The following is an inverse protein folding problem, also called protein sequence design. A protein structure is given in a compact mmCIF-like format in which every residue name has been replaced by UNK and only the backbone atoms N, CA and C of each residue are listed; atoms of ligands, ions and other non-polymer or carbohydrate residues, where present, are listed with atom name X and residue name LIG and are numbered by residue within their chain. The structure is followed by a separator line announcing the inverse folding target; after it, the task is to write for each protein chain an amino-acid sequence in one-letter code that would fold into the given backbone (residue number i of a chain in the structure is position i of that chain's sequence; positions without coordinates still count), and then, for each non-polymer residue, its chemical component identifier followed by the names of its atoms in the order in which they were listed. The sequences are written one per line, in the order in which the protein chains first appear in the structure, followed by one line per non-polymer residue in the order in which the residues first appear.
data_IF_895142660518
#
_entry.id   IF_895142660518
#
_cell.length_a   1.000
_cell.length_b   1.000
_cell.length_c   1.000
_cell.angle_alpha   90.00
_cell.angle_beta   90.00
_cell.angle_gamma   90.00
#
_symmetry.space_group_name_H-M   'P 1'
#
loop_
_entity.id
_entity.type
_entity.pdbx_description
1 polymer ?
#
# COMPACT_ATOMS: atom_id res chain seq x y z
N UNK A 1 55.63 14.24 -7.93
CA UNK A 1 54.36 13.17 -8.77
C UNK A 1 53.80 12.18 -7.84
N UNK A 2 54.77 11.67 -7.11
CA UNK A 2 54.40 10.39 -6.05
C UNK A 2 53.96 10.76 -5.18
N UNK A 3 53.71 11.59 -4.35
CA UNK A 3 53.11 12.54 -3.37
C UNK A 3 51.48 12.78 -3.79
N UNK A 4 51.45 13.25 -5.09
CA UNK A 4 50.08 13.15 -5.59
C UNK A 4 49.41 12.06 -6.35
N UNK A 5 49.84 11.17 -6.79
CA UNK A 5 49.64 9.84 -7.21
C UNK A 5 48.85 8.83 -5.69
N UNK A 6 49.52 8.65 -4.70
CA UNK A 6 49.14 8.55 -3.30
C UNK A 6 48.02 9.17 -2.85
N UNK A 7 47.72 10.38 -2.97
CA UNK A 7 46.76 11.28 -2.10
C UNK A 7 45.23 11.11 -3.17
N UNK A 8 45.51 10.27 -4.38
CA UNK A 8 44.51 10.22 -5.41
C UNK A 8 44.27 9.34 -5.02
N UNK A 9 44.81 8.08 -5.40
CA UNK A 9 44.88 6.67 -4.50
C UNK A 9 43.66 6.33 -3.17
N UNK A 10 44.41 7.23 -2.22
CA UNK A 10 43.51 7.25 -1.05
C UNK A 10 41.99 7.84 -1.27
N UNK A 11 42.25 9.05 -1.87
CA UNK A 11 40.68 9.89 -2.22
C UNK A 11 39.71 8.78 -2.68
N UNK A 12 40.00 7.65 -3.48
CA UNK A 12 39.58 7.06 -4.53
C UNK A 12 39.09 5.98 -3.25
N UNK A 13 39.75 5.31 -3.18
CA UNK A 13 39.60 4.42 -1.75
C UNK A 13 38.62 4.66 -0.91
N UNK A 14 38.81 5.68 -0.45
CA UNK A 14 37.89 7.06 0.78
C UNK A 14 36.24 6.60 0.19
N UNK A 15 36.64 7.54 -1.11
CA UNK A 15 35.31 7.28 -1.76
C UNK A 15 34.30 6.05 -2.40
N UNK A 16 35.00 4.48 -2.48
CA UNK A 16 35.07 3.63 -2.71
C UNK A 16 34.07 2.82 -1.25
N UNK A 17 34.53 3.32 -0.53
CA UNK A 17 34.23 2.85 0.98
C UNK A 17 32.33 3.91 1.69
N UNK A 18 32.44 4.76 0.48
CA UNK A 18 30.99 5.74 1.05
C UNK A 18 29.73 5.07 0.02
N UNK A 19 30.39 3.75 -0.69
CA UNK A 19 29.49 3.18 -1.40
C UNK A 19 29.35 2.18 -0.44
N UNK A 20 27.97 2.48 -0.18
CA UNK A 20 27.27 1.29 0.77
C UNK A 20 26.32 0.81 -0.06
N UNK A 21 26.45 -0.48 -0.01
CA UNK A 21 25.22 -1.23 -0.48
C UNK A 21 24.13 -0.34 -0.73
N UNK A 22 23.70 0.11 -1.92
CA UNK A 22 22.10 0.29 -2.00
C UNK A 22 21.44 -1.09 -1.65
N UNK A 23 20.85 -1.20 -0.67
CA UNK A 23 19.98 -2.24 -0.18
C UNK A 23 19.07 -1.66 -1.46
N UNK A 24 18.63 -3.03 -2.12
CA UNK A 24 17.56 -3.03 -3.56
C UNK A 24 16.65 -1.67 -3.27
N UNK A 25 16.65 -0.59 -3.76
CA UNK A 25 16.00 0.06 -4.29
C UNK A 25 14.59 -0.54 -4.93
N UNK A 26 13.82 -0.88 -3.73
CA UNK A 26 12.17 -1.29 -4.76
C UNK A 26 11.10 0.15 -4.94
N UNK A 27 10.63 -0.01 -6.30
CA UNK A 27 10.25 1.27 -6.63
C UNK A 27 8.74 1.17 -6.03
N UNK A 28 8.55 2.71 -5.21
CA UNK A 28 6.88 2.43 -5.29
C UNK A 28 5.84 1.62 -5.47
N UNK A 29 5.64 1.72 -6.99
CA UNK A 29 4.68 1.49 -7.58
C UNK A 29 4.54 -0.51 -7.41
N UNK A 30 5.85 -1.11 -7.09
CA UNK A 30 6.44 -3.05 -6.69
C UNK A 30 5.72 -3.13 -5.19
N UNK A 31 6.01 -2.02 -4.21
CA UNK A 31 5.60 -2.28 -2.91
C UNK A 31 3.91 -1.44 -3.23
N UNK A 32 3.50 -1.15 -3.92
CA UNK A 32 1.49 -0.69 -3.62
C UNK A 32 1.49 -2.07 -4.28
N UNK A 33 2.16 -2.88 -5.42
CA UNK A 33 1.52 -4.08 -6.17
C UNK A 33 1.18 -5.08 -5.07
N UNK A 34 2.35 -5.53 -4.30
CA UNK A 34 2.28 -6.56 -3.58
C UNK A 34 1.39 -6.17 -2.15
N UNK A 35 1.27 -4.79 -1.60
CA UNK A 35 0.16 -4.52 -1.02
C UNK A 35 -0.98 -4.89 -1.38
N UNK A 36 -1.38 -4.45 -2.39
CA UNK A 36 -2.54 -5.07 -3.15
C UNK A 36 -3.08 -6.08 -3.27
N UNK A 37 -1.72 -6.52 -3.64
CA UNK A 37 -1.74 -8.03 -3.69
C UNK A 37 -2.37 -9.01 -2.53
N UNK A 38 -1.72 -8.73 -1.38
CA UNK A 38 -2.14 -9.69 -0.23
C UNK A 38 -3.33 -8.86 0.36
N UNK A 39 -3.52 -7.53 0.13
CA UNK A 39 -5.12 -6.91 0.70
C UNK A 39 -6.17 -7.96 0.14
N UNK A 40 -5.80 -8.19 -1.69
CA UNK A 40 -6.82 -8.43 -2.49
C UNK A 40 -7.21 -10.05 -1.89
N UNK A 41 -6.29 -10.92 -1.63
CA UNK A 41 -6.43 -11.89 -1.02
C UNK A 41 -7.14 -12.56 0.18
N UNK A 42 -6.77 -11.17 1.12
CA UNK A 42 -7.71 -11.03 2.34
C UNK A 42 -9.37 -11.08 1.67
N UNK A 43 -9.39 -9.99 0.84
CA UNK A 43 -10.71 -9.25 -0.12
C UNK A 43 -11.57 -10.28 -0.31
N UNK A 44 -11.06 -11.66 -0.94
CA UNK A 44 -11.49 -12.65 -1.60
C UNK A 44 -11.86 -14.02 -0.59
N UNK A 45 -11.09 -13.98 0.43
CA UNK A 45 -11.35 -14.95 1.59
C UNK A 45 -12.75 -14.11 2.46
N UNK A 46 -12.99 -12.53 2.51
CA UNK A 46 -13.97 -12.08 3.04
C UNK A 46 -14.95 -12.34 1.91
N UNK A 47 -14.80 -12.32 0.80
CA UNK A 47 -15.48 -12.45 -0.13
C UNK A 47 -16.48 -14.13 -0.12
N UNK A 48 -15.64 -15.02 -0.53
CA UNK A 48 -16.27 -16.13 -0.02
C UNK A 48 -16.68 -16.64 1.34
N UNK A 49 -16.56 -15.90 2.40
CA UNK A 49 -17.66 -15.76 3.42
C UNK A 49 -18.73 -15.11 3.10
N UNK A 50 -18.51 -14.22 3.02
CA UNK A 50 -20.08 -12.90 2.96
C UNK A 50 -20.90 -13.65 1.98
N UNK A 51 -20.13 -13.66 0.82
CA UNK A 51 -20.71 -13.29 -0.66
C UNK A 51 -20.55 -14.70 -1.43
N UNK A 52 -21.44 -16.29 -0.61
CA UNK A 52 -20.44 -17.33 -1.18
C UNK A 52 -21.08 -17.81 -2.28
N UNK A 53 -22.19 -17.18 -2.86
CA UNK A 53 -23.01 -17.19 -4.54
C UNK A 53 -22.31 -16.45 -5.50
N UNK A 54 -21.15 -15.17 -5.07
CA UNK A 54 -20.18 -14.61 -5.94
C UNK A 54 -18.42 -15.21 -6.32
N UNK A 55 -18.77 -15.22 -6.99
CA UNK A 55 -17.05 -15.87 -7.50
C UNK A 55 -15.60 -14.84 -7.51
N UNK A 56 -16.18 -13.74 -8.20
CA UNK A 56 -15.16 -12.35 -7.92
C UNK A 56 -15.74 -11.19 -8.01
N UNK A 57 -15.60 -10.27 -7.29
CA UNK A 57 -16.04 -8.96 -7.06
C UNK A 57 -14.95 -7.94 -8.48
N UNK A 58 -15.73 -7.73 -9.54
CA UNK A 58 -15.18 -7.26 -10.84
C UNK A 58 -14.20 -6.07 -10.20
N UNK A 59 -15.08 -5.20 -9.50
CA UNK A 59 -14.02 -3.80 -9.19
C UNK A 59 -12.90 -4.21 -8.56
N UNK A 60 -12.41 -5.49 -7.70
CA UNK A 60 -11.41 -6.54 -7.61
C UNK A 60 -9.86 -5.99 -8.48
N UNK A 61 -10.34 -7.07 -9.51
CA UNK A 61 -9.60 -7.46 -10.63
C UNK A 61 -8.69 -5.61 -11.63
N UNK A 62 -10.03 -5.08 -11.73
CA UNK A 62 -9.81 -4.03 -12.66
C UNK A 62 -9.84 -2.58 -11.70
N UNK A 63 -9.04 -2.86 -10.21
CA UNK A 63 -9.18 -1.83 -9.44
C UNK A 63 -8.23 -0.88 -9.81
N UNK A 64 -6.72 -1.11 -10.29
CA UNK A 64 -5.75 -0.36 -11.26
C UNK A 64 -5.93 0.17 -12.48
N UNK A 65 -6.88 -0.44 -12.82
CA UNK A 65 -7.34 0.09 -14.51
C UNK A 65 -8.40 1.22 -14.36
N UNK A 66 -6.65 2.70 -15.00
CA UNK A 66 -7.54 3.95 -15.25
C UNK A 66 -8.54 4.65 -15.91
N UNK A 67 -8.97 3.32 -16.26
CA UNK A 67 -10.17 3.59 -17.32
C UNK A 67 -11.59 3.02 -16.59
N UNK A 68 -11.09 1.95 -15.41
CA UNK A 68 -12.59 1.61 -14.69
C UNK A 68 -13.09 2.09 -13.69
N UNK A 69 -14.09 2.46 -13.32
CA UNK A 69 -15.11 3.29 -12.31
C UNK A 69 -15.15 2.08 -10.86
N UNK A 70 -14.15 1.96 -10.54
CA UNK A 70 -14.94 1.16 -9.13
C UNK A 70 -16.32 1.72 -8.25
N UNK A 71 -16.74 0.81 -8.24
CA UNK A 71 -18.37 1.58 -7.39
C UNK A 71 -19.14 0.52 -7.35
N UNK A 72 -18.51 -0.83 -7.26
CA UNK A 72 -19.68 -2.06 -6.37
C UNK A 72 -19.39 -1.72 -4.58
N UNK A 73 -20.55 -0.89 -4.36
CA UNK A 73 -20.43 -1.03 -2.82
C UNK A 73 -19.96 -2.10 -2.33
N UNK A 74 -19.83 -3.45 -2.44
CA UNK A 74 -19.66 -5.01 -2.00
C UNK A 74 -18.04 -4.64 -1.78
N UNK A 75 -17.44 -3.96 -2.86
CA UNK A 75 -16.27 -4.21 -2.24
C UNK A 75 -15.76 -3.12 -1.15
N UNK A 76 -16.31 -2.00 -0.80
CA UNK A 76 -16.42 -1.37 0.20
C UNK A 76 -16.59 -2.79 2.05
N UNK A 77 -17.08 -3.40 1.27
CA UNK A 77 -18.07 -4.10 2.78
C UNK A 77 -16.47 -5.30 2.73
N UNK A 78 -15.74 -5.95 1.61
CA UNK A 78 -15.00 -6.62 1.84
C UNK A 78 -13.32 -5.83 1.84
N UNK A 79 -13.24 -4.42 1.76
CA UNK A 79 -12.67 -3.41 2.68
C UNK A 79 -12.60 -3.55 4.32
N UNK A 80 -14.08 -3.23 4.53
CA UNK A 80 -13.96 -3.37 5.63
C UNK A 80 -13.96 -4.65 6.77
N UNK A 81 -14.43 -5.86 6.36
CA UNK A 81 -14.11 -7.14 5.87
C UNK A 81 -12.21 -7.15 6.44
N UNK A 82 -11.50 -6.76 5.17
CA UNK A 82 -10.16 -7.35 5.29
C UNK A 82 -9.17 -6.02 6.64
N UNK A 83 -9.90 -5.05 6.74
CA UNK A 83 -9.41 -3.74 7.34
C UNK A 83 -9.25 -4.78 9.01
N UNK A 84 -10.14 -5.59 9.56
CA UNK A 84 -10.95 -6.00 10.59
C UNK A 84 -10.08 -7.28 10.47
N UNK A 85 -9.97 -8.30 9.54
CA UNK A 85 -8.95 -9.85 9.16
C UNK A 85 -7.61 -8.83 9.59
N UNK A 86 -6.95 -8.65 9.49
CA UNK A 86 -5.69 -8.19 9.40
C UNK A 86 -5.38 -7.32 10.47
N UNK A 87 -6.55 -6.96 11.40
CA UNK A 87 -6.49 -6.07 12.56
C UNK A 87 -5.98 -4.63 12.32
N UNK A 88 -6.24 -3.87 10.72
CA UNK A 88 -5.81 -2.27 10.75
C UNK A 88 -6.89 -1.81 11.31
N UNK A 89 -7.49 -1.67 12.07
CA UNK A 89 -8.64 -1.43 12.91
C UNK A 89 -8.59 -1.70 14.21
N UNK A 90 -8.90 -1.17 15.33
CA UNK A 90 -9.53 -2.01 17.02
C UNK A 90 -11.39 -2.26 16.76
N UNK A 91 -11.61 -2.28 17.34
CA UNK A 91 -12.72 -3.36 18.30
C UNK A 91 -13.86 -1.93 17.26
N UNK A 92 -13.68 -0.75 17.93
CA UNK A 92 -14.43 0.78 17.48
C UNK A 92 -13.92 0.95 16.09
N UNK A 93 -13.46 0.37 15.32
CA UNK A 93 -13.61 1.16 13.86
C UNK A 93 -12.15 2.18 14.11
N UNK A 94 -11.43 2.48 14.43
CA UNK A 94 -10.19 3.59 14.97
C UNK A 94 -9.61 2.76 13.95
N UNK A 95 -8.73 3.72 13.08
CA UNK A 95 -7.36 2.86 12.29
C UNK A 95 -6.19 2.68 13.66
N UNK A 96 -5.45 1.73 13.04
CA UNK A 96 -4.71 0.46 14.53
C UNK A 96 -3.29 1.24 13.50
N UNK A 97 -2.76 2.28 13.91
CA UNK A 97 -1.22 2.75 12.99
C UNK A 97 -0.29 1.91 13.09
N UNK A 98 -0.05 1.14 14.37
CA UNK A 98 1.06 0.21 14.58
C UNK A 98 0.94 -0.57 13.64
N UNK A 99 -0.85 -1.57 13.78
CA UNK A 99 -0.84 -2.48 12.68
C UNK A 99 -0.20 -2.20 11.21
N UNK A 100 -0.85 -1.05 11.03
CA UNK A 100 -0.95 -0.43 9.52
C UNK A 100 0.49 -0.53 9.09
N UNK A 101 1.39 -0.04 9.98
CA UNK A 101 2.72 0.39 9.93
C UNK A 101 3.75 -1.26 9.68
N UNK A 102 3.18 -1.70 10.71
CA UNK A 102 3.45 -3.54 10.48
C UNK A 102 3.58 -4.33 9.28
N UNK A 103 2.20 -4.04 8.80
CA UNK A 103 1.73 -4.36 7.49
C UNK A 103 2.48 -3.67 6.40
N UNK A 104 2.63 -2.41 6.23
CA UNK A 104 3.87 -1.61 5.26
C UNK A 104 4.94 -2.28 4.72
N UNK A 105 5.51 -2.43 6.58
CA UNK A 105 6.93 -3.20 6.78
C UNK A 105 7.07 -4.37 6.20
N UNK A 106 5.98 -5.10 6.29
CA UNK A 106 6.20 -6.34 5.83
C UNK A 106 6.02 -6.65 4.04
N UNK A 107 6.08 -5.53 3.35
CA UNK A 107 6.49 -5.40 1.71
C UNK A 107 7.44 -4.49 1.37
N UNK A 108 8.55 -4.70 2.14
CA UNK A 108 10.06 -4.23 1.98
C UNK A 108 9.83 -3.16 1.47
N UNK A 109 8.73 -2.01 1.17
CA UNK A 109 8.81 -0.57 1.44
C UNK A 109 9.67 0.73 2.18
N UNK A 110 10.92 1.16 1.54
CA UNK A 110 11.64 2.04 2.08
C UNK A 110 11.13 2.86 3.29
N UNK A 111 11.92 3.05 3.98
CA UNK A 111 11.32 4.28 5.24
C UNK A 111 10.48 5.43 4.80
N UNK A 112 10.77 6.19 3.43
CA UNK A 112 10.31 7.39 3.48
C UNK A 112 8.88 6.73 2.19
N UNK A 113 8.39 5.63 1.17
CA UNK A 113 7.36 5.18 1.02
C UNK A 113 6.42 4.81 1.43
N UNK A 114 6.98 4.04 2.79
CA UNK A 114 5.93 3.64 3.64
C UNK A 114 5.46 4.61 4.55
N UNK A 115 6.24 5.62 5.29
CA UNK A 115 6.06 6.64 5.65
C UNK A 115 4.91 7.71 5.20
N UNK A 116 4.65 7.81 3.85
CA UNK A 116 3.97 8.32 2.94
C UNK A 116 2.59 7.15 2.21
N UNK A 117 2.70 5.98 2.30
CA UNK A 117 1.88 5.00 2.26
C UNK A 117 0.77 5.33 3.90
N UNK A 118 1.69 5.11 4.81
CA UNK A 118 0.37 5.01 6.35
C UNK A 118 0.25 7.00 5.91
N UNK A 119 0.48 7.66 5.59
CA UNK A 119 -0.30 8.90 5.77
C UNK A 119 -1.68 8.59 4.92
N UNK A 120 -1.06 8.38 4.04
CA UNK A 120 -2.27 8.25 2.91
C UNK A 120 -3.67 7.22 3.19
N UNK A 121 -3.25 6.10 4.02
CA UNK A 121 -4.22 5.59 4.58
C UNK A 121 -4.59 5.93 5.77
N UNK A 122 -4.31 6.64 6.79
CA UNK A 122 -4.92 7.38 7.73
C UNK A 122 -5.93 8.01 7.32
N UNK A 123 -5.47 9.27 6.22
CA UNK A 123 -6.37 10.62 5.89
C UNK A 123 -7.46 9.71 4.94
N UNK A 124 -7.24 8.54 4.64
CA UNK A 124 -8.46 8.49 3.63
C UNK A 124 -9.39 6.93 4.85
N UNK A 125 -8.97 6.58 5.44
CA UNK A 125 -9.27 6.11 6.73
C UNK A 125 -10.82 7.32 7.44
N UNK A 126 -10.13 8.39 7.93
CA UNK A 126 -10.61 9.71 8.46
C UNK A 126 -11.78 10.33 7.98
N UNK A 127 -10.98 10.73 6.28
CA UNK A 127 -11.75 11.22 5.92
C UNK A 127 -13.04 10.40 4.67
N UNK A 128 -13.24 9.33 4.80
CA UNK A 128 -14.45 8.41 4.56
C UNK A 128 -15.30 8.05 5.85
N UNK A 129 -15.00 8.28 6.71
CA UNK A 129 -15.50 8.00 7.80
C UNK A 129 -16.22 6.25 7.86
N UNK A 130 -14.31 5.85 7.89
CA UNK A 130 -14.15 4.39 7.86
C UNK A 130 -15.11 3.85 9.18
N UNK A 131 -14.45 4.69 10.36
CA UNK A 131 -14.81 4.04 11.17
C UNK A 131 -16.33 3.28 11.84
N UNK A 132 -17.29 4.38 11.12
CA UNK A 132 -18.42 3.45 11.14
C UNK A 132 -18.85 2.18 10.23
N UNK A 133 -17.67 1.75 10.23
CA UNK A 133 -17.76 0.27 8.96
C UNK A 133 -18.67 -0.01 8.52
N UNK A 134 -19.19 0.71 7.80
CA UNK A 134 -20.45 0.96 6.86
C UNK A 134 -19.79 0.29 5.34
N UNK A 135 -20.21 -0.50 4.37
CA UNK A 135 -19.95 -0.92 3.28
C UNK A 135 -19.57 0.46 1.83
N UNK A 136 -20.17 1.89 2.30
CA UNK A 136 -20.10 2.68 2.01
C UNK A 136 -19.21 3.61 2.10
N UNK A 137 -18.43 3.21 3.36
CA UNK A 137 -17.56 4.31 4.04
C UNK A 137 -16.35 3.62 3.33
N UNK A 138 -16.38 2.24 3.44
CA UNK A 138 -15.41 1.28 2.79
C UNK A 138 -14.85 1.57 1.43
N UNK A 139 -16.17 2.00 0.33
CA UNK A 139 -15.80 2.05 -1.17
C UNK A 139 -14.99 3.44 -0.70
N UNK A 140 -15.76 4.31 -0.01
CA UNK A 140 -14.78 5.85 -0.11
C UNK A 140 -13.50 5.88 0.02
N UNK A 141 -12.91 5.21 1.31
CA UNK A 141 -11.80 4.76 1.51
C UNK A 141 -10.79 4.23 0.37
N UNK A 142 -11.52 3.00 0.00
CA UNK A 142 -10.97 2.67 -1.32
C UNK A 142 -10.72 3.39 -2.38
N UNK A 143 -11.70 4.12 -2.44
CA UNK A 143 -11.53 5.36 -3.99
C UNK A 143 -10.27 6.59 -3.66
N UNK A 144 -10.38 6.93 -2.14
CA UNK A 144 -9.45 7.72 -1.42
C UNK A 144 -7.92 7.82 -1.74
N UNK A 145 -8.04 6.46 -1.50
CA UNK A 145 -6.70 5.60 -1.35
C UNK A 145 -5.80 5.12 -2.80
N UNK A 146 -7.11 5.12 -4.10
CA UNK A 146 -6.90 4.58 -5.24
C UNK A 146 -6.18 5.89 -5.86
N UNK A 147 -7.27 7.11 -5.80
CA UNK A 147 -6.84 8.29 -5.98
C UNK A 147 -5.75 9.33 -5.83
N UNK A 148 -5.28 8.65 -4.35
CA UNK A 148 -3.88 9.36 -4.28
C UNK A 148 -2.82 8.72 -4.51
N UNK A 149 -3.14 7.42 -4.83
CA UNK A 149 -2.10 6.28 -5.61
C UNK A 149 -1.46 6.84 -6.90
N UNK A 150 -2.82 7.20 -7.33
CA UNK A 150 -2.61 7.43 -8.88
C UNK A 150 -1.77 9.35 -9.34
N UNK A 151 -2.39 10.00 -8.07
CA UNK A 151 -1.88 10.92 -7.89
C UNK A 151 -0.26 11.54 -7.85
N UNK A 152 0.51 10.09 -7.04
CA UNK A 152 1.63 10.10 -6.95
C UNK A 152 2.34 9.17 -7.98
N UNK A 153 2.02 8.56 -9.25
CA UNK A 153 2.26 7.95 -10.27
C UNK A 153 2.44 6.80 -9.41
N UNK A 154 2.17 6.33 -8.29
CA UNK A 154 2.39 4.76 -7.75
C UNK A 154 1.36 3.93 -8.33
N UNK A 155 0.49 3.67 -8.99
CA UNK A 155 -0.44 2.85 -9.10
C UNK A 155 0.15 1.92 -10.14
N UNK A 156 0.35 0.68 -9.71
CA UNK A 156 0.56 -0.82 -10.58
C UNK A 156 0.35 -0.66 -11.86
N UNK A 157 -1.13 -0.56 -12.22
CA UNK A 157 -1.87 -0.28 -13.72
C UNK A 157 -2.33 -1.50 -13.15
N UNK A 158 -3.16 -1.55 -14.27
CA UNK A 158 -4.48 -2.98 -14.70
C UNK A 158 -3.17 -4.18 -14.84
N UNK A 159 -3.95 -5.63 -14.31
CA UNK A 159 -3.55 -6.74 -14.71
C UNK A 159 -3.65 -7.15 -16.11
#
# INVERSE_FOLDING_TARGET
MVLLATLLVALLAALATLMTPLDAYEPPRTVVNDISSKMGDIMVQCSRKMFPNYHVDPDMDSFWDPNYKVQEVRLGCLAVCGMRWLQLTHSDGRINVANVRRFLTANDADPSTRWQLEQMFVTCHQNSGFEQRTCSAGLTALRCYRTTIEQYGWAPGSY
#
